data_IF_356701526936
#
_entry.id   IF_356701526936
#
_cell.length_a   1.000
_cell.length_b   1.000
_cell.length_c   1.000
_cell.angle_alpha   90.00
_cell.angle_beta   90.00
_cell.angle_gamma   90.00
#
_symmetry.space_group_name_H-M   'P 1'
#
loop_
_entity.id
_entity.type
_entity.pdbx_description
1 polymer ?
#
# COMPACT_ATOMS: atom_id res chain seq x y z
N UNK A 1 -6.31 6.87 -9.38
CA UNK A 1 -7.95 6.54 -9.52
C UNK A 1 -8.59 7.47 -8.56
N UNK A 2 -8.15 7.48 -7.57
CA UNK A 2 -8.50 8.27 -6.00
C UNK A 2 -8.74 9.65 -6.55
N UNK A 3 -8.15 10.48 -7.42
CA UNK A 3 -8.32 11.96 -8.09
C UNK A 3 -9.37 11.80 -9.00
N UNK A 4 -9.40 10.62 -10.13
CA UNK A 4 -10.54 10.59 -11.12
C UNK A 4 -11.94 10.27 -10.09
N UNK A 5 -11.91 9.47 -9.40
CA UNK A 5 -12.74 9.56 -8.28
C UNK A 5 -13.33 10.64 -7.39
N UNK A 6 -11.93 11.70 -6.81
CA UNK A 6 -12.64 12.61 -5.89
C UNK A 6 -13.00 14.21 -7.03
N UNK A 7 -12.59 13.71 -8.20
CA UNK A 7 -12.85 14.68 -9.40
C UNK A 7 -14.23 14.58 -9.85
N UNK A 8 -14.66 13.18 -9.99
CA UNK A 8 -15.84 12.53 -10.91
C UNK A 8 -17.19 12.38 -10.10
N UNK A 9 -16.76 12.37 -8.22
CA UNK A 9 -17.39 12.05 -7.41
C UNK A 9 -17.86 13.37 -6.67
N UNK A 10 -18.49 14.10 -7.08
CA UNK A 10 -19.02 15.29 -6.16
C UNK A 10 -20.59 14.04 -6.03
N UNK A 11 -21.25 14.48 -5.10
CA UNK A 11 -22.35 13.63 -4.96
C UNK A 11 -23.49 13.44 -5.75
N UNK A 12 -23.41 14.01 -6.89
CA UNK A 12 -24.53 14.30 -8.03
C UNK A 12 -23.25 13.22 -8.97
N UNK A 13 -22.33 13.19 -9.44
CA UNK A 13 -21.86 12.23 -10.33
C UNK A 13 -21.61 10.79 -9.59
N UNK A 14 -21.81 10.55 -8.10
CA UNK A 14 -22.46 9.09 -7.83
C UNK A 14 -23.45 8.53 -8.55
N UNK A 15 -24.10 9.50 -8.70
CA UNK A 15 -25.42 9.14 -9.52
C UNK A 15 -25.51 8.69 -11.20
N UNK A 16 -24.22 9.42 -12.25
CA UNK A 16 -24.39 8.64 -13.01
C UNK A 16 -23.38 7.79 -13.21
N UNK A 17 -22.39 7.60 -12.17
CA UNK A 17 -21.86 6.18 -12.13
C UNK A 17 -22.81 5.20 -11.82
N UNK A 18 -23.64 5.42 -11.02
CA UNK A 18 -24.87 4.22 -10.61
C UNK A 18 -25.23 3.65 -12.12
N UNK A 19 -25.63 4.85 -12.80
CA UNK A 19 -26.63 4.59 -13.98
C UNK A 19 -25.60 4.25 -15.25
N UNK A 20 -24.49 4.59 -15.49
CA UNK A 20 -23.67 3.93 -16.52
C UNK A 20 -23.11 2.28 -15.96
N UNK A 21 -23.00 2.41 -14.30
CA UNK A 21 -23.01 0.60 -14.31
C UNK A 21 -24.14 -0.01 -14.30
N UNK A 22 -25.31 0.06 -13.74
CA UNK A 22 -26.89 -0.59 -14.39
C UNK A 22 -26.79 -0.53 -15.73
N UNK A 23 -26.40 0.56 -16.72
CA UNK A 23 -26.45 0.05 -17.86
C UNK A 23 -25.79 -0.58 -18.81
N UNK A 24 -24.41 -1.16 -18.50
CA UNK A 24 -23.82 -2.16 -18.82
C UNK A 24 -23.38 -3.12 -17.84
N UNK A 25 -24.37 -4.11 -18.38
CA UNK A 25 -25.00 -5.39 -17.49
C UNK A 25 -23.04 -6.58 -17.22
N UNK A 26 -22.32 -5.77 -16.55
CA UNK A 26 -21.18 -6.08 -15.94
C UNK A 26 -20.56 -5.97 -15.21
N UNK A 27 -21.62 -6.41 -13.60
CA UNK A 27 -20.96 -6.96 -12.28
C UNK A 27 -21.21 -8.08 -11.85
N UNK A 28 -20.40 -9.18 -12.21
CA UNK A 28 -20.48 -10.69 -10.80
C UNK A 28 -20.26 -9.83 -9.73
N UNK A 29 -21.21 -9.57 -8.52
CA UNK A 29 -21.18 -9.69 -6.90
C UNK A 29 -21.69 -10.82 -6.79
N UNK A 30 -21.21 -11.34 -6.04
CA UNK A 30 -21.34 -12.69 -4.99
C UNK A 30 -22.12 -11.82 -3.98
N UNK A 31 -23.30 -11.37 -4.10
CA UNK A 31 -24.35 -11.76 -2.88
C UNK A 31 -25.19 -10.06 -3.63
N UNK A 32 -25.85 -9.61 -2.21
CA UNK A 32 -26.72 -8.11 -2.53
C UNK A 32 -26.06 -7.06 -2.60
N UNK A 33 -26.29 -6.51 -3.83
CA UNK A 33 -25.86 -5.10 -4.49
C UNK A 33 -26.84 -4.04 -4.46
N UNK A 34 -26.34 -3.61 -3.28
CA UNK A 34 -27.94 -2.37 -3.14
C UNK A 34 -26.99 -0.74 -3.18
N UNK A 35 -27.77 -0.28 -3.47
CA UNK A 35 -27.48 1.27 -3.60
C UNK A 35 -26.71 1.62 -2.42
N UNK A 36 -26.82 1.25 -0.99
CA UNK A 36 -26.49 1.86 0.13
C UNK A 36 -24.96 1.52 0.09
N UNK A 37 -24.48 -0.33 -0.99
CA UNK A 37 -23.49 -0.69 -0.44
C UNK A 37 -22.94 0.35 -1.79
N UNK A 38 -23.05 0.91 -2.82
CA UNK A 38 -22.52 1.87 -3.44
C UNK A 38 -21.62 3.05 -3.00
N UNK A 39 -23.04 3.44 -2.80
CA UNK A 39 -22.39 4.51 -1.40
C UNK A 39 -20.97 4.24 -0.46
N UNK A 40 -21.51 3.32 0.46
CA UNK A 40 -20.46 3.12 0.86
C UNK A 40 -18.94 2.79 0.22
N UNK A 41 -19.08 2.42 -0.89
CA UNK A 41 -17.65 1.81 -1.34
C UNK A 41 -16.85 3.58 -2.05
N UNK A 42 -18.26 4.33 -2.41
CA UNK A 42 -17.78 5.73 -3.13
C UNK A 42 -17.07 6.47 -1.57
N UNK A 43 -18.11 6.57 -0.78
CA UNK A 43 -16.99 7.00 1.12
C UNK A 43 -15.90 6.72 1.16
N UNK A 44 -15.63 5.21 0.87
CA UNK A 44 -14.56 4.65 0.90
C UNK A 44 -13.68 4.83 0.43
N UNK A 45 -13.90 4.88 -0.91
CA UNK A 45 -12.66 5.77 -2.19
C UNK A 45 -12.70 7.06 -1.98
N UNK A 46 -13.18 7.98 -1.46
CA UNK A 46 -13.30 9.52 -1.19
C UNK A 46 -12.11 9.83 0.36
N UNK A 47 -12.85 8.92 0.97
CA UNK A 47 -11.89 8.93 2.78
C UNK A 47 -10.71 8.49 2.95
N UNK A 48 -10.56 7.48 1.63
CA UNK A 48 -9.03 6.66 1.82
C UNK A 48 -7.80 7.55 1.84
N UNK A 49 -6.77 7.69 2.81
CA UNK A 49 -5.91 8.31 3.35
C UNK A 49 -4.89 7.84 1.73
N UNK A 50 -3.97 9.28 1.23
CA UNK A 50 -3.05 9.15 0.26
C UNK A 50 -2.08 8.04 1.02
N UNK A 51 -1.80 7.23 -0.39
CA UNK A 51 -0.70 5.95 -0.32
C UNK A 51 -1.04 4.91 0.29
N UNK A 52 -3.27 4.57 0.38
CA UNK A 52 -3.23 3.38 0.82
C UNK A 52 -3.58 2.60 -0.48
N UNK A 53 -3.09 2.96 -1.41
CA UNK A 53 -3.74 2.16 -2.46
C UNK A 53 -2.10 1.32 -2.82
N UNK A 54 -2.32 -0.09 -2.80
CA UNK A 54 -1.87 -1.29 -2.85
C UNK A 54 -1.46 -2.04 -4.23
N UNK A 55 -0.66 -2.19 -5.27
CA UNK A 55 -0.32 -3.18 -5.98
C UNK A 55 0.54 -4.37 -5.78
N UNK A 56 -0.05 -5.27 -5.76
CA UNK A 56 0.65 -6.49 -5.68
C UNK A 56 0.81 -7.47 -7.28
N UNK A 57 2.18 -7.75 -6.87
CA UNK A 57 2.70 -8.54 -8.13
C UNK A 57 2.99 -10.01 -7.82
N UNK A 58 2.22 -11.15 -8.54
CA UNK A 58 2.91 -12.12 -8.53
C UNK A 58 4.24 -12.12 -8.61
N UNK A 59 5.24 -13.47 -7.83
CA UNK A 59 6.23 -13.37 -7.97
C UNK A 59 6.40 -14.51 -8.94
N UNK A 60 7.56 -15.02 -9.49
CA UNK A 60 8.11 -16.33 -10.14
C UNK A 60 7.50 -16.80 -10.83
N UNK A 61 6.79 -15.74 -11.99
CA UNK A 61 6.10 -16.27 -12.87
C UNK A 61 7.08 -16.60 -13.83
N UNK A 62 6.72 -17.19 -14.60
CA UNK A 62 7.43 -18.02 -15.78
C UNK A 62 6.89 -18.52 -17.26
N UNK A 63 7.61 -18.42 -17.98
CA UNK A 63 6.70 -18.62 -19.04
C UNK A 63 6.70 -17.75 -20.20
N UNK A 64 6.80 -17.97 -21.63
CA UNK A 64 6.72 -16.58 -22.71
C UNK A 64 5.18 -16.57 -23.32
N UNK A 65 4.41 -17.75 -23.68
CA UNK A 65 3.00 -17.31 -24.18
C UNK A 65 2.06 -17.64 -23.17
N UNK A 66 2.05 -19.24 -22.40
CA UNK A 66 1.44 -18.58 -21.45
C UNK A 66 2.54 -18.81 -19.97
N UNK A 67 1.51 -17.91 -18.67
CA UNK A 67 2.83 -17.67 -17.63
C UNK A 67 1.99 -19.12 -16.60
N UNK A 68 3.12 -19.10 -15.76
CA UNK A 68 2.68 -20.05 -14.62
C UNK A 68 3.57 -19.39 -13.16
N UNK A 69 2.82 -19.55 -12.30
CA UNK A 69 3.61 -19.39 -11.21
C UNK A 69 3.33 -20.01 -10.04
N UNK A 70 4.18 -20.24 -8.96
CA UNK A 70 3.68 -21.31 -8.20
C UNK A 70 2.74 -21.09 -7.20
N UNK A 71 1.87 -21.91 -6.56
CA UNK A 71 0.95 -22.14 -5.85
C UNK A 71 1.25 -21.05 -4.74
N UNK A 72 2.59 -21.05 -4.07
CA UNK A 72 2.63 -20.19 -2.99
C UNK A 72 3.27 -19.06 -2.93
N UNK A 73 3.53 -18.83 -4.24
CA UNK A 73 3.45 -16.97 -4.96
C UNK A 73 2.08 -17.41 -4.88
N UNK A 74 1.37 -17.57 -5.61
CA UNK A 74 -0.12 -17.09 -5.46
C UNK A 74 -0.73 -16.85 -4.21
N UNK A 75 -0.61 -17.81 -3.41
CA UNK A 75 -1.07 -17.65 -1.90
C UNK A 75 -0.53 -16.38 -1.19
N UNK A 76 0.70 -16.26 -1.27
CA UNK A 76 1.85 -15.15 -0.71
C UNK A 76 0.93 -13.52 -1.43
N UNK A 77 0.54 -13.76 -2.73
CA UNK A 77 0.15 -12.22 -3.20
C UNK A 77 -0.98 -12.49 -2.41
N UNK A 78 -1.96 -13.09 -2.69
CA UNK A 78 -3.04 -12.91 -2.10
C UNK A 78 -3.55 -12.74 -0.44
N UNK A 79 -2.04 -13.26 0.07
CA UNK A 79 -2.04 -12.90 1.50
C UNK A 79 -1.81 -11.41 1.62
N UNK A 80 -0.76 -11.00 0.89
CA UNK A 80 0.00 -9.38 0.90
C UNK A 80 -1.32 -8.46 0.28
N UNK A 81 -2.67 -8.77 -0.63
CA UNK A 81 -3.63 -8.58 -0.92
C UNK A 81 -4.80 -8.11 0.07
N UNK A 82 -4.88 -9.36 0.66
CA UNK A 82 -5.85 -9.43 2.07
C UNK A 82 -5.72 -8.72 3.09
N UNK A 83 -3.97 -8.49 3.18
CA UNK A 83 -3.52 -8.00 4.35
C UNK A 83 -2.42 -6.61 4.33
N UNK A 84 -2.52 -5.99 3.63
CA UNK A 84 -1.92 -4.55 2.88
C UNK A 84 -0.90 -4.35 4.26
N UNK A 85 0.46 -4.20 4.11
CA UNK A 85 1.14 -3.10 4.85
C UNK A 85 1.21 -1.99 4.72
N UNK A 86 0.46 -1.00 5.51
CA UNK A 86 -0.02 0.14 5.19
C UNK A 86 1.04 0.65 6.32
N UNK A 87 1.64 0.10 6.58
CA UNK A 87 2.92 1.00 7.51
C UNK A 87 4.53 0.97 7.15
N UNK A 88 4.37 -0.43 5.20
CA UNK A 88 5.74 -0.29 4.54
C UNK A 88 6.43 0.77 4.11
N UNK A 89 5.75 1.81 3.47
CA UNK A 89 6.40 3.34 2.80
C UNK A 89 7.39 3.80 4.18
N UNK A 90 6.58 4.09 5.57
CA UNK A 90 7.01 4.77 6.39
C UNK A 90 8.59 3.91 6.76
N UNK A 91 8.52 2.82 7.35
CA UNK A 91 9.35 1.84 7.70
C UNK A 91 10.24 1.76 6.32
N UNK A 92 10.34 1.70 5.25
CA UNK A 92 11.37 1.57 4.12
C UNK A 92 12.39 2.74 3.97
N UNK A 93 10.97 4.40 4.07
CA UNK A 93 11.55 5.40 3.93
C UNK A 93 13.00 5.51 5.44
N UNK A 94 12.41 5.25 6.17
CA UNK A 94 13.02 5.24 7.46
C UNK A 94 14.73 4.48 7.53
N UNK A 95 14.25 3.23 7.33
CA UNK A 95 15.54 2.17 6.71
C UNK A 95 16.29 3.01 5.46
N UNK A 96 16.07 3.43 4.68
CA UNK A 96 16.72 3.71 3.20
C UNK A 96 17.29 5.12 4.04
N UNK A 97 16.80 5.86 4.62
CA UNK A 97 17.72 6.77 5.48
C UNK A 97 18.45 6.57 6.51
N UNK A 98 19.12 5.61 6.77
CA UNK A 98 19.52 5.15 8.14
C UNK A 98 18.86 5.22 9.26
N UNK A 99 17.62 6.14 9.36
CA UNK A 99 16.95 6.15 10.55
C UNK A 99 16.69 4.85 11.57
N UNK A 100 16.95 4.51 12.90
CA UNK A 100 15.95 4.01 13.80
C UNK A 100 14.53 3.54 13.37
N UNK A 101 14.40 2.43 13.28
CA UNK A 101 13.08 2.06 13.69
C UNK A 101 12.21 1.70 14.83
N UNK A 102 11.37 2.86 15.48
CA UNK A 102 10.59 2.21 16.56
C UNK A 102 9.65 1.14 16.33
N UNK A 103 9.90 0.01 17.23
CA UNK A 103 8.96 -1.36 17.27
C UNK A 103 7.39 -0.43 17.88
N UNK A 104 6.55 -0.87 16.81
CA UNK A 104 5.52 -0.55 17.65
C UNK A 104 4.60 -1.37 18.22
N UNK A 105 4.37 -1.14 19.88
CA UNK A 105 3.67 -1.95 20.31
C UNK A 105 2.74 -2.41 19.98
N UNK A 106 3.27 -3.82 20.87
CA UNK A 106 2.10 -5.26 20.50
C UNK A 106 2.16 -6.00 21.47
N UNK A 107 0.88 -6.40 21.98
CA UNK A 107 0.38 -7.21 22.90
C UNK A 107 1.04 -8.90 22.70
N UNK A 108 1.98 -9.31 23.33
CA UNK A 108 2.45 -11.08 22.98
C UNK A 108 0.87 -11.56 22.71
N UNK A 109 1.02 -12.69 22.11
CA UNK A 109 -0.49 -13.59 22.07
C UNK A 109 -0.76 -14.44 23.25
N UNK A 110 0.29 -14.40 23.90
CA UNK A 110 0.44 -15.02 25.48
C UNK A 110 -0.22 -14.45 26.71
N UNK A 111 -0.15 -13.04 26.39
CA UNK A 111 -0.95 -12.05 26.45
C UNK A 111 -2.53 -11.37 26.38
N UNK A 112 -2.56 -12.06 25.66
CA UNK A 112 -4.20 -12.10 25.35
C UNK A 112 -5.15 -12.99 25.53
N UNK A 113 -6.03 -12.95 26.76
CA UNK A 113 -6.68 -14.09 26.51
C UNK A 113 -8.38 -13.94 25.51
N UNK A 114 -8.52 -14.64 24.81
CA UNK A 114 -9.85 -14.43 23.96
C UNK A 114 -10.74 -15.95 23.67
N UNK A 115 -12.29 -15.04 23.40
CA UNK A 115 -13.30 -16.80 23.49
C UNK A 115 -13.58 -16.18 21.59
N UNK A 116 -13.43 -17.74 21.65
CA UNK A 116 -14.56 -17.69 19.91
C UNK A 116 -15.86 -18.13 20.25
N UNK A 117 -16.77 -17.49 19.28
CA UNK A 117 -18.20 -17.46 18.90
C UNK A 117 -18.34 -17.76 17.72
N UNK A 118 -19.26 -19.13 17.78
CA UNK A 118 -20.33 -19.46 16.47
C UNK A 118 -20.97 -17.90 15.58
N UNK A 119 -20.99 -17.26 14.92
CA UNK A 119 -21.80 -16.44 14.36
C UNK A 119 -21.67 -16.89 12.85
N UNK A 120 -21.89 -17.86 12.52
CA UNK A 120 -22.52 -17.80 11.10
C UNK A 120 -22.77 -19.21 10.55
N UNK A 121 -23.39 -20.29 12.01
CA UNK A 121 -24.19 -21.68 12.16
C UNK A 121 -23.31 -22.75 11.47
N UNK A 122 -22.34 -22.73 10.99
CA UNK A 122 -21.15 -23.73 11.06
C UNK A 122 -20.77 -24.61 11.57
N UNK A 123 -20.97 -26.03 12.56
CA UNK A 123 -20.45 -26.56 13.27
C UNK A 123 -19.05 -26.60 13.26
N UNK A 124 -18.49 -26.48 14.60
CA UNK A 124 -17.35 -26.74 14.46
C UNK A 124 -16.09 -25.83 14.23
N UNK A 125 -17.17 -24.36 13.49
CA UNK A 125 -16.29 -22.98 13.62
C UNK A 125 -15.18 -22.47 14.17
N UNK A 126 -15.91 -22.19 15.00
CA UNK A 126 -15.77 -21.48 16.73
C UNK A 126 -14.43 -22.32 16.50
N UNK A 127 -14.49 -23.81 16.85
CA UNK A 127 -13.60 -24.75 17.45
C UNK A 127 -12.61 -24.50 17.21
N UNK A 128 -12.35 -24.53 15.02
CA UNK A 128 -11.13 -24.74 14.37
C UNK A 128 -10.42 -23.13 14.82
N UNK A 129 -11.05 -22.03 14.51
CA UNK A 129 -10.52 -21.11 14.84
C UNK A 129 -9.93 -20.91 16.05
N UNK A 130 -10.37 -21.44 17.06
CA UNK A 130 -10.02 -21.31 18.53
C UNK A 130 -8.65 -22.27 18.76
N UNK A 131 -8.61 -23.57 17.86
CA UNK A 131 -7.59 -24.28 18.19
C UNK A 131 -6.46 -23.42 17.37
N UNK A 132 -6.45 -22.83 15.97
CA UNK A 132 -5.59 -22.36 15.54
C UNK A 132 -5.40 -21.17 16.07
N UNK A 133 -5.67 -20.21 16.88
CA UNK A 133 -5.49 -19.06 17.26
C UNK A 133 -4.32 -19.58 18.96
N UNK A 134 -4.94 -21.17 19.43
CA UNK A 134 -4.33 -21.37 20.05
C UNK A 134 -2.52 -21.77 19.98
N UNK A 135 -2.50 -22.64 18.91
CA UNK A 135 -1.21 -22.92 17.99
C UNK A 135 -0.46 -21.68 18.04
N UNK A 136 -1.05 -20.19 17.45
CA UNK A 136 -0.69 -18.93 17.40
C UNK A 136 -0.04 -17.90 18.92
N UNK A 137 -0.28 -18.75 19.81
CA UNK A 137 0.33 -18.50 20.91
C UNK A 137 -1.31 -17.77 21.73
N UNK A 138 -2.25 -17.34 21.37
CA UNK A 138 -3.69 -17.00 22.15
C UNK A 138 -4.12 -18.10 23.22
N UNK A 139 -4.31 -16.81 24.10
CA UNK A 139 -5.17 -17.45 25.31
C UNK A 139 -6.45 -18.45 25.27
N UNK A 140 -6.83 -19.44 24.96
CA UNK A 140 -8.13 -19.24 24.11
C UNK A 140 -9.03 -19.62 25.90
N UNK A 141 -10.03 -19.07 26.03
CA UNK A 141 -11.09 -18.85 27.21
C UNK A 141 -12.36 -19.41 26.50
N UNK A 142 -12.68 -20.24 27.09
CA UNK A 142 -14.32 -21.01 27.38
C UNK A 142 -15.52 -20.27 27.70
N UNK A 143 -16.40 -20.59 27.31
CA UNK A 143 -17.75 -20.01 27.23
C UNK A 143 -18.37 -20.39 29.03
N UNK A 144 -18.30 -19.76 30.22
CA UNK A 144 -19.00 -20.72 31.31
C UNK A 144 -19.43 -21.96 31.21
N UNK A 145 -19.14 -22.83 32.14
CA UNK A 145 -19.63 -24.10 32.07
C UNK A 145 -21.70 -24.24 31.64
N UNK A 146 -21.76 -25.16 30.52
CA UNK A 146 -22.86 -25.35 30.14
C UNK A 146 -23.35 -24.57 28.82
N UNK A 147 -22.47 -23.65 28.57
CA UNK A 147 -23.10 -22.47 27.54
C UNK A 147 -22.33 -22.96 26.11
N UNK A 148 -22.67 -23.03 24.79
CA UNK A 148 -21.91 -23.51 23.91
C UNK A 148 -21.37 -22.14 23.04
N UNK A 149 -20.29 -22.15 22.42
CA UNK A 149 -19.32 -21.35 21.46
C UNK A 149 -20.21 -20.96 20.83
N UNK A 150 -21.35 -20.59 21.08
CA UNK A 150 -22.35 -19.74 19.80
C UNK A 150 -22.69 -18.42 20.29
N UNK A 151 -22.58 -17.73 19.24
CA UNK A 151 -22.95 -15.92 19.08
C UNK A 151 -24.76 -16.02 19.46
N UNK A 152 -25.11 -14.87 19.96
CA UNK A 152 -26.55 -15.01 19.90
C UNK A 152 -27.65 -15.12 18.99
N UNK A 153 -26.67 -14.93 17.15
CA UNK A 153 -27.28 -15.22 16.45
C UNK A 153 -26.60 -15.30 14.98
N UNK A 154 -26.60 -15.84 14.08
CA UNK A 154 -25.70 -16.42 13.03
C UNK A 154 -25.41 -15.36 12.12
N UNK A 155 -26.51 -14.10 12.14
CA UNK A 155 -26.52 -13.25 10.50
C UNK A 155 -25.15 -12.42 10.64
N UNK A 156 -23.75 -12.74 10.63
CA UNK A 156 -22.64 -12.31 11.07
C UNK A 156 -22.09 -12.72 9.23
N UNK A 157 -22.03 -11.62 8.84
CA UNK A 157 -21.76 -11.81 7.30
C UNK A 157 -19.92 -11.31 7.59
N UNK A 158 -19.46 -10.94 8.24
CA UNK A 158 -18.16 -9.86 8.27
C UNK A 158 -17.79 -10.86 9.85
N UNK A 159 -16.67 -11.27 9.99
CA UNK A 159 -15.98 -11.99 11.29
C UNK A 159 -16.12 -10.19 12.54
N UNK A 160 -16.38 -10.83 13.37
CA UNK A 160 -16.41 -8.95 14.71
C UNK A 160 -15.15 -9.63 15.51
N UNK A 161 -14.45 -8.45 15.83
CA UNK A 161 -13.36 -9.26 17.31
C UNK A 161 -13.96 -7.91 18.26
N UNK A 162 -14.62 -8.10 19.46
CA UNK A 162 -14.74 -7.55 20.16
C UNK A 162 -14.16 -7.32 21.57
N UNK A 163 -13.44 -5.61 22.32
CA UNK A 163 -12.67 -5.65 23.35
C UNK A 163 -13.59 -5.43 24.64
N UNK A 164 -12.93 -5.97 25.66
CA UNK A 164 -13.71 -5.76 26.72
C UNK A 164 -13.02 -3.77 26.91
N UNK A 165 -14.17 -2.91 26.98
CA UNK A 165 -14.12 -1.21 27.28
C UNK A 165 -12.93 -1.09 28.70
N UNK A 166 -13.02 -2.00 29.20
CA UNK A 166 -12.10 -1.38 30.76
C UNK A 166 -10.66 -1.65 30.46
N UNK A 167 -10.50 -2.43 29.54
CA UNK A 167 -9.03 -3.07 29.08
C UNK A 167 -8.69 -2.12 27.63
N UNK A 168 -9.73 -0.90 27.22
CA UNK A 168 -9.49 -0.81 26.04
C UNK A 168 -8.29 -0.23 24.77
N UNK A 169 -7.31 0.13 25.62
CA UNK A 169 -5.91 0.33 24.73
C UNK A 169 -5.51 -0.49 24.30
N UNK A 170 -5.59 -1.97 25.05
CA UNK A 170 -5.03 -3.28 25.17
C UNK A 170 -5.70 -4.20 24.59
N UNK A 171 -6.93 -4.16 24.43
CA UNK A 171 -7.85 -4.62 23.80
C UNK A 171 -8.15 -4.24 22.23
N UNK A 172 -7.71 -2.89 21.82
CA UNK A 172 -7.77 -2.19 21.04
C UNK A 172 -6.56 -2.71 20.06
N UNK A 173 -5.38 -2.80 20.57
CA UNK A 173 -4.49 -3.39 20.25
C UNK A 173 -3.86 -4.36 19.81
N UNK A 174 -4.87 -5.44 20.44
CA UNK A 174 -4.81 -6.91 20.40
C UNK A 174 -5.98 -7.56 19.48
N UNK A 175 -7.15 -7.11 19.29
CA UNK A 175 -8.28 -6.86 18.53
C UNK A 175 -7.95 -6.95 17.21
N UNK A 176 -6.80 -5.66 16.69
CA UNK A 176 -6.46 -5.32 15.34
C UNK A 176 -5.72 -6.60 15.01
N UNK A 177 -4.52 -6.98 15.43
CA UNK A 177 -3.90 -8.40 15.58
C UNK A 177 -4.39 -9.75 15.19
N UNK A 178 -5.84 -9.79 16.01
CA UNK A 178 -6.82 -11.50 15.80
C UNK A 178 -7.58 -10.54 14.25
N UNK A 179 -8.06 -9.30 14.18
CA UNK A 179 -8.98 -9.54 13.19
C UNK A 179 -7.92 -9.61 11.69
N UNK A 180 -6.58 -9.43 11.56
CA UNK A 180 -5.73 -9.56 10.04
C UNK A 180 -5.81 -11.47 10.05
N UNK A 181 -5.64 -11.92 11.61
CA UNK A 181 -5.39 -12.79 11.08
C UNK A 181 -6.51 -14.22 10.56
N UNK A 182 -8.27 -13.34 10.60
CA UNK A 182 -9.40 -13.87 10.34
C UNK A 182 -9.75 -13.61 8.79
N UNK A 183 -8.82 -12.90 8.38
CA UNK A 183 -8.95 -12.51 6.52
C UNK A 183 -9.77 -11.59 6.77
N UNK A 184 -10.12 -10.31 7.96
CA UNK A 184 -10.63 -8.92 7.71
C UNK A 184 -11.80 -9.08 8.94
N UNK A 185 -11.76 -8.99 10.11
CA UNK A 185 -12.92 -8.50 11.37
C UNK A 185 -12.73 -7.17 11.38
N UNK A 186 -14.03 -6.76 11.75
CA UNK A 186 -14.12 -5.36 12.36
C UNK A 186 -14.01 -5.48 14.04
N UNK A 187 -13.60 -4.10 14.60
CA UNK A 187 -13.27 -4.28 15.91
C UNK A 187 -13.67 -3.16 16.18
N UNK A 188 -14.58 -3.98 17.68
CA UNK A 188 -15.44 -2.47 18.07
C UNK A 188 -15.38 -2.57 20.13
N UNK A 189 -16.26 -2.51 20.32
CA UNK A 189 -16.06 -2.32 21.97
C UNK A 189 -17.08 -3.41 22.29
N UNK A 190 -16.81 -4.15 23.20
CA UNK A 190 -17.79 -5.83 23.42
C UNK A 190 -19.41 -4.92 23.91
N UNK A 191 -20.49 -5.87 23.33
CA UNK A 191 -21.74 -5.19 23.75
C UNK A 191 -22.21 -5.93 25.03
N UNK A 192 -22.91 -5.42 25.53
CA UNK A 192 -23.61 -6.28 26.63
C UNK A 192 -23.91 -7.63 27.26
N UNK A 193 -24.48 -7.94 26.06
CA UNK A 193 -25.24 -9.42 25.98
C UNK A 193 -24.02 -10.25 25.68
N UNK A 194 -22.80 -9.91 25.06
CA UNK A 194 -21.81 -10.66 25.18
C UNK A 194 -20.92 -11.28 25.84
N UNK A 195 -20.86 -10.06 26.80
CA UNK A 195 -19.96 -10.11 28.40
C UNK A 195 -20.03 -11.70 29.13
N UNK A 196 -20.75 -12.15 29.39
CA UNK A 196 -21.07 -13.62 29.81
C UNK A 196 -20.64 -14.92 29.32
N UNK A 197 -21.12 -14.74 27.93
CA UNK A 197 -20.46 -15.67 26.72
C UNK A 197 -18.53 -15.76 26.49
N UNK A 198 -18.51 -14.60 26.79
CA UNK A 198 -17.07 -14.06 26.83
C UNK A 198 -16.07 -14.42 27.66
N UNK A 199 -16.62 -14.91 29.11
CA UNK A 199 -16.22 -15.35 30.01
C UNK A 199 -14.62 -14.09 30.67
N UNK A 200 -15.00 -13.36 30.35
CA UNK A 200 -14.00 -12.46 30.89
C UNK A 200 -12.86 -11.90 30.34
N UNK A 201 -12.87 -12.41 28.97
CA UNK A 201 -11.84 -12.65 28.02
C UNK A 201 -11.75 -10.92 27.81
N UNK A 202 -10.39 -10.78 27.61
CA UNK A 202 -9.58 -9.74 26.76
C UNK A 202 -10.84 -8.96 25.55
N UNK A 203 -10.19 -10.28 24.56
CA UNK A 203 -11.07 -10.29 23.43
C UNK A 203 -12.36 -11.01 23.24
N UNK A 204 -13.45 -10.94 22.18
CA UNK A 204 -13.78 -12.14 22.25
C UNK A 204 -14.55 -12.26 20.39
N UNK A 205 -14.12 -13.21 19.70
CA UNK A 205 -14.22 -13.14 18.22
C UNK A 205 -15.37 -13.76 17.85
N UNK A 206 -16.53 -13.34 17.16
CA UNK A 206 -17.19 -13.82 16.54
C UNK A 206 -17.29 -14.08 15.29
N UNK A 207 -16.72 -15.54 14.76
CA UNK A 207 -16.74 -15.59 13.53
C UNK A 207 -18.16 -16.00 12.84
N UNK A 208 -17.59 -14.74 11.65
CA UNK A 208 -18.90 -14.90 10.49
C UNK A 208 -18.59 -16.09 9.22
N UNK A 209 -19.55 -16.01 8.67
CA UNK A 209 -19.61 -16.36 7.18
C UNK A 209 -18.81 -16.46 6.23
N UNK A 210 -17.74 -15.19 6.25
CA UNK A 210 -16.48 -14.93 5.13
C UNK A 210 -15.56 -16.10 6.28
N UNK A 211 -15.33 -16.64 6.74
CA UNK A 211 -14.63 -17.53 7.78
C UNK A 211 -14.35 -18.78 7.25
N UNK A 212 -13.72 -19.80 6.48
CA UNK A 212 -13.65 -20.75 5.68
C UNK A 212 -12.69 -21.69 6.56
N UNK A 213 -12.58 -21.20 8.00
CA UNK A 213 -12.26 -22.88 8.60
C UNK A 213 -10.62 -22.34 8.74
N UNK A 214 -9.58 -21.63 8.48
CA UNK A 214 -8.33 -21.21 8.09
C UNK A 214 -7.89 -19.99 8.44
N UNK A 215 -6.96 -19.59 9.47
CA UNK A 215 -6.67 -18.45 9.66
C UNK A 215 -5.68 -18.02 8.68
N UNK A 216 -5.47 -16.61 8.25
CA UNK A 216 -4.14 -16.23 7.41
C UNK A 216 -2.96 -16.79 8.60
N UNK A 217 -1.81 -16.98 7.70
CA UNK A 217 -0.60 -17.28 8.21
C UNK A 217 0.36 -16.12 8.75
N UNK A 218 1.28 -16.24 10.18
CA UNK A 218 1.58 -14.97 10.62
C UNK A 218 2.80 -14.85 9.94
N UNK A 219 2.78 -14.06 8.99
CA UNK A 219 3.66 -13.59 8.21
C UNK A 219 4.92 -12.82 8.79
N UNK A 220 5.28 -12.77 9.34
CA UNK A 220 6.32 -11.86 9.86
C UNK A 220 6.80 -11.26 9.21
N UNK A 221 7.18 -10.05 8.59
CA UNK A 221 7.91 -9.68 6.98
C UNK A 221 8.95 -9.15 7.68
N UNK A 222 10.57 -9.90 6.88
CA UNK A 222 11.79 -9.46 7.42
C UNK A 222 11.96 -8.28 7.68
N UNK A 223 13.24 -8.43 8.58
CA UNK A 223 13.20 -6.77 8.92
C UNK A 223 13.73 -5.88 8.04
N UNK A 224 13.31 -5.13 7.10
CA UNK A 224 13.80 -4.46 6.18
C UNK A 224 15.67 -4.06 6.68
N UNK A 225 15.99 -4.49 6.10
CA UNK A 225 18.19 -3.80 5.89
C UNK A 225 18.34 -2.68 5.10
N UNK A 226 19.18 -2.14 5.56
CA UNK A 226 19.46 -0.79 4.74
C UNK A 226 21.11 -1.37 3.86
N UNK A 227 20.83 -1.01 2.65
CA UNK A 227 21.79 -1.14 1.53
C UNK A 227 22.92 0.47 1.36
N UNK A 228 23.83 0.02 0.66
CA UNK A 228 24.15 1.55 -0.24
C UNK A 228 23.66 1.51 -1.18
N UNK A 229 23.34 2.97 -1.61
CA UNK A 229 22.58 3.08 -2.86
C UNK A 229 23.81 3.38 -3.83
N UNK A 230 23.14 2.02 -5.11
CA UNK A 230 23.93 1.99 -6.32
C UNK A 230 24.32 3.08 -7.29
N UNK A 231 24.60 4.16 -7.08
CA UNK A 231 25.09 5.52 -7.71
C UNK A 231 26.26 5.65 -8.46
N UNK A 232 26.66 6.43 -9.47
CA UNK A 232 27.76 7.03 -9.90
C UNK A 232 27.36 8.56 -9.68
N UNK A 233 28.67 9.13 -9.42
CA UNK A 233 28.61 10.82 -10.03
C UNK A 233 28.70 11.33 -11.51
N UNK A 234 27.53 11.34 -11.72
CA UNK A 234 28.05 11.73 -13.59
C UNK A 234 27.17 13.00 -14.35
N UNK A 235 27.58 14.36 -13.71
CA UNK A 235 26.56 15.11 -14.18
C UNK A 235 26.22 15.62 -15.75
N UNK A 236 27.97 15.13 -15.88
CA UNK A 236 27.83 14.81 -17.81
C UNK A 236 27.68 14.19 -18.87
N UNK A 237 26.94 13.21 -18.50
CA UNK A 237 25.93 12.57 -18.72
C UNK A 237 24.81 13.63 -19.69
N UNK A 238 24.35 14.11 -18.92
CA UNK A 238 22.89 15.06 -19.00
C UNK A 238 23.16 16.72 -19.29
N UNK A 239 24.23 17.33 -19.17
CA UNK A 239 24.43 18.87 -18.65
C UNK A 239 24.63 19.67 -20.02
N UNK A 240 25.50 18.99 -21.03
CA UNK A 240 25.75 19.52 -22.42
C UNK A 240 23.77 19.59 -22.97
N UNK A 241 22.92 18.69 -23.12
CA UNK A 241 22.03 18.80 -23.64
C UNK A 241 20.26 20.10 -23.10
N UNK A 242 20.79 19.63 -21.33
CA UNK A 242 20.01 20.35 -20.61
C UNK A 242 20.35 22.01 -20.39
N UNK A 243 21.49 22.22 -20.95
CA UNK A 243 22.24 23.12 -21.42
C UNK A 243 21.65 24.09 -22.14
N UNK A 244 21.62 23.39 -23.22
CA UNK A 244 21.01 23.71 -24.81
C UNK A 244 19.51 23.69 -24.63
N UNK A 245 18.67 23.33 -23.55
CA UNK A 245 16.92 23.35 -23.42
C UNK A 245 16.77 24.50 -22.45
N UNK A 246 17.67 25.01 -21.13
CA UNK A 246 17.19 25.63 -19.90
C UNK A 246 16.71 27.02 -20.48
N UNK A 247 17.12 27.61 -21.42
CA UNK A 247 16.39 28.76 -21.79
C UNK A 247 14.89 28.74 -22.52
N UNK A 248 14.95 27.74 -23.25
CA UNK A 248 13.43 27.34 -23.89
C UNK A 248 12.50 27.20 -22.53
N UNK A 249 12.33 26.19 -21.91
CA UNK A 249 11.99 26.09 -20.41
C UNK A 249 11.63 26.86 -19.36
N UNK A 250 10.15 27.48 -18.93
CA UNK A 250 9.69 28.93 -18.51
C UNK A 250 9.85 28.19 -16.94
N UNK A 251 10.75 27.70 -16.57
CA UNK A 251 11.32 26.77 -15.34
C UNK A 251 12.61 26.73 -15.01
N UNK A 252 13.19 26.32 -13.73
CA UNK A 252 14.35 25.98 -14.08
C UNK A 252 15.08 24.72 -13.97
N UNK A 253 15.89 24.38 -14.87
CA UNK A 253 15.92 22.79 -15.25
C UNK A 253 16.63 22.28 -13.82
N UNK A 254 16.61 21.24 -13.35
CA UNK A 254 17.47 20.59 -12.36
C UNK A 254 18.20 19.44 -13.40
N UNK A 255 19.95 19.66 -12.75
CA UNK A 255 21.21 18.69 -13.08
C UNK A 255 21.29 17.53 -12.01
N UNK A 256 20.70 16.28 -13.08
CA UNK A 256 21.05 15.54 -12.39
C UNK A 256 22.75 14.59 -12.24
N UNK A 257 23.09 15.25 -10.78
CA UNK A 257 24.17 14.53 -10.74
C UNK A 257 24.80 13.37 -10.41
N UNK A 258 23.75 12.44 -10.00
CA UNK A 258 23.91 10.97 -9.47
C UNK A 258 22.87 10.36 -10.69
N UNK A 259 23.40 9.36 -10.91
CA UNK A 259 22.52 8.36 -11.58
C UNK A 259 22.90 6.98 -11.30
N UNK A 260 22.01 5.69 -11.58
CA UNK A 260 22.12 4.61 -11.03
C UNK A 260 23.23 4.21 -11.65
N UNK A 261 24.39 3.19 -11.32
CA UNK A 261 25.60 3.00 -11.35
C UNK A 261 25.44 2.43 -12.94
N UNK A 262 25.18 1.35 -13.46
CA UNK A 262 24.89 0.78 -14.48
C UNK A 262 24.80 1.51 -15.63
N UNK A 263 23.59 2.80 -15.19
CA UNK A 263 22.34 3.25 -16.51
C UNK A 263 23.52 4.19 -17.10
N UNK A 264 22.92 4.34 -18.38
CA UNK A 264 23.15 5.02 -19.37
C UNK A 264 22.24 5.75 -20.10
N UNK A 265 22.41 6.57 -21.01
CA UNK A 265 21.00 7.50 -21.91
C UNK A 265 21.24 6.23 -22.68
N UNK A 266 19.69 5.93 -23.34
CA UNK A 266 19.50 5.14 -24.17
C UNK A 266 19.23 5.88 -25.75
N UNK A 267 20.56 5.71 -26.66
CA UNK A 267 21.26 6.75 -27.99
C UNK A 267 20.20 5.31 -28.89
N UNK A 268 20.03 4.37 -28.21
CA UNK A 268 19.72 3.13 -29.68
C UNK A 268 19.30 3.97 -30.94
N UNK A 269 19.21 3.28 -32.22
CA UNK A 269 17.97 3.06 -32.96
C UNK A 269 17.60 4.53 -33.36
N UNK A 270 18.07 5.83 -33.24
CA UNK A 270 17.67 6.90 -33.14
C UNK A 270 17.08 7.59 -32.19
N UNK A 271 17.32 6.92 -31.04
CA UNK A 271 16.41 7.32 -29.53
C UNK A 271 16.91 8.57 -29.19
N UNK A 272 15.99 9.29 -28.96
CA UNK A 272 16.32 10.70 -27.90
C UNK A 272 16.14 10.61 -26.61
N UNK A 273 17.11 10.25 -25.88
CA UNK A 273 16.94 9.88 -24.16
C UNK A 273 16.61 11.07 -23.65
N UNK A 274 16.79 12.55 -24.27
CA UNK A 274 15.82 13.56 -23.80
C UNK A 274 15.66 14.50 -24.64
N UNK A 275 14.32 14.23 -24.39
CA UNK A 275 12.41 15.05 -25.01
C UNK A 275 11.80 15.92 -24.28
N UNK A 276 11.94 16.73 -25.29
CA UNK A 276 10.93 17.76 -24.72
C UNK A 276 9.14 17.81 -25.11
N UNK A 277 8.43 17.86 -24.86
CA UNK A 277 6.95 17.53 -25.04
C UNK A 277 6.15 18.75 -24.10
N UNK A 278 4.80 18.26 -24.35
CA UNK A 278 3.68 19.03 -23.54
C UNK A 278 3.26 17.77 -22.66
N UNK A 279 2.94 17.41 -21.70
CA UNK A 279 2.21 17.19 -20.00
C UNK A 279 1.75 17.93 -20.06
N UNK A 280 0.02 17.36 -20.24
CA UNK A 280 -1.30 18.37 -19.47
C UNK A 280 -1.21 19.57 -19.80
N UNK A 281 -0.45 20.22 -21.67
CA UNK A 281 -0.26 21.49 -22.02
C UNK A 281 0.85 22.21 -21.20
N UNK A 282 1.44 21.65 -20.40
CA UNK A 282 2.63 22.39 -19.67
C UNK A 282 4.04 21.82 -20.46
N UNK A 283 5.11 22.75 -21.03
CA UNK A 283 6.37 22.18 -21.47
C UNK A 283 6.90 21.26 -20.29
N UNK A 284 7.72 20.38 -20.57
CA UNK A 284 8.25 18.79 -19.60
C UNK A 284 9.79 18.71 -20.54
N UNK A 285 10.37 18.27 -19.81
CA UNK A 285 11.71 17.50 -20.19
C UNK A 285 11.79 16.19 -19.68
N UNK A 286 12.04 15.22 -20.49
CA UNK A 286 12.00 14.10 -19.55
C UNK A 286 13.38 13.18 -20.06
N UNK A 287 14.05 12.86 -19.19
CA UNK A 287 15.35 12.27 -19.25
C UNK A 287 14.82 10.44 -19.18
N UNK A 288 15.19 9.84 -19.74
CA UNK A 288 15.22 8.18 -20.34
C UNK A 288 16.64 7.60 -19.79
N UNK A 289 16.96 6.66 -19.00
CA UNK A 289 18.38 5.94 -18.66
C UNK A 289 17.52 4.81 -18.85
N UNK A 290 18.86 3.91 -19.20
CA UNK A 290 18.35 2.46 -19.71
C UNK A 290 19.62 1.48 -18.41
N UNK A 291 19.17 1.03 -17.67
CA UNK A 291 20.57 -0.09 -16.95
C UNK A 291 21.25 -1.29 -17.95
N UNK A 292 21.93 -1.63 -17.07
CA UNK A 292 22.87 -2.70 -17.16
C UNK A 292 22.04 -3.94 -17.66
N UNK A 293 21.23 -3.97 -17.04
CA UNK A 293 19.62 -5.03 -17.13
C UNK A 293 18.83 -4.87 -18.43
N UNK A 294 18.99 -3.52 -19.42
CA UNK A 294 17.97 -3.07 -19.69
C UNK A 294 16.41 -2.66 -19.52
N UNK A 295 16.65 -2.52 -18.16
CA UNK A 295 15.35 -1.87 -18.13
C UNK A 295 15.26 -0.56 -17.64
N UNK A 296 14.05 0.56 -18.03
CA UNK A 296 14.38 2.09 -18.44
C UNK A 296 13.48 2.59 -16.92
N UNK A 297 14.42 3.71 -16.67
CA UNK A 297 14.16 4.13 -15.28
C UNK A 297 13.77 5.62 -16.19
N UNK A 298 13.42 7.21 -15.20
CA UNK A 298 14.02 8.21 -16.02
C UNK A 298 13.53 9.45 -15.01
N UNK A 299 13.43 10.54 -14.84
CA UNK A 299 13.46 11.93 -14.68
C UNK A 299 12.71 12.85 -15.50
N UNK A 300 11.87 13.40 -14.54
CA UNK A 300 10.90 14.23 -15.18
C UNK A 300 10.51 15.80 -14.67
N UNK A 301 10.74 16.51 -15.77
CA UNK A 301 10.69 17.98 -15.25
C UNK A 301 9.92 18.75 -15.65
N UNK A 302 8.72 19.40 -14.97
CA UNK A 302 7.82 19.84 -15.73
C UNK A 302 7.19 21.26 -14.74
N UNK A 303 6.81 22.46 -15.59
CA UNK A 303 6.31 23.50 -14.92
C UNK A 303 4.41 22.85 -14.17
N UNK A 304 4.06 21.88 -14.75
CA UNK A 304 2.96 21.12 -14.23
C UNK A 304 3.02 20.51 -12.67
N UNK A 305 2.86 21.19 -11.76
CA UNK A 305 2.75 21.01 -10.38
C UNK A 305 1.79 20.68 -9.77
N UNK A 306 0.47 20.13 -10.38
CA UNK A 306 -0.92 19.92 -9.60
C UNK A 306 -1.08 18.82 -11.22
N UNK A 307 0.01 17.93 -11.64
CA UNK A 307 -0.83 16.28 -12.28
C UNK A 307 -0.84 15.77 -11.73
N UNK A 308 -1.90 15.04 -12.22
CA UNK A 308 -3.11 13.95 -11.15
C UNK A 308 -2.31 12.71 -10.61
N UNK A 309 -1.26 12.56 -11.22
CA UNK A 309 0.05 11.40 -10.89
C UNK A 309 0.73 11.90 -9.57
N UNK A 310 0.68 13.11 -9.09
CA UNK A 310 1.18 13.42 -7.88
C UNK A 310 0.62 14.01 -6.87
N UNK A 311 -1.19 13.30 -7.08
CA UNK A 311 -2.08 13.93 -5.93
C UNK A 311 -2.03 12.48 -4.82
N UNK A 312 -1.36 11.72 -5.12
CA UNK A 312 -1.30 10.34 -3.59
C UNK A 312 0.12 9.86 -3.43
N UNK A 313 0.54 10.46 -2.95
CA UNK A 313 1.63 10.53 -1.72
C UNK A 313 1.60 9.66 -1.03
N UNK A 314 2.66 9.11 -0.47
CA UNK A 314 2.39 7.84 0.35
C UNK A 314 3.23 8.69 1.58
N UNK A 315 4.14 9.11 1.47
CA UNK A 315 4.88 10.49 2.38
C UNK A 315 5.18 11.52 1.87
N UNK A 316 5.76 12.43 2.82
CA UNK A 316 6.15 13.63 2.58
C UNK A 316 7.74 13.38 3.36
N UNK A 317 8.88 13.53 3.15
CA UNK A 317 10.04 13.29 4.27
C UNK A 317 11.01 14.93 3.59
N UNK A 318 11.73 15.63 4.48
CA UNK A 318 12.79 16.40 4.34
C UNK A 318 13.99 15.76 4.49
N UNK A 319 14.80 16.15 3.45
CA UNK A 319 16.02 15.42 3.55
C UNK A 319 17.49 16.51 3.01
N UNK A 320 18.00 17.20 3.68
CA UNK A 320 18.78 18.03 3.27
C UNK A 320 18.20 19.22 2.76
N UNK A 321 17.21 19.63 3.85
CA UNK A 321 16.94 21.06 3.79
C UNK A 321 15.62 20.89 2.31
N UNK A 322 15.94 20.01 1.77
CA UNK A 322 14.61 19.83 0.23
C UNK A 322 13.57 19.10 1.12
N UNK A 323 12.29 19.09 0.83
CA UNK A 323 11.14 18.70 0.77
C UNK A 323 10.65 17.51 -0.48
N UNK A 324 10.95 16.52 -0.07
CA UNK A 324 10.69 15.40 -1.31
C UNK A 324 8.97 14.84 -0.81
N UNK A 325 8.19 14.51 -1.62
CA UNK A 325 7.16 13.56 -1.78
C UNK A 325 7.15 11.96 -2.45
N UNK A 326 6.86 11.25 -2.09
CA UNK A 326 7.14 10.09 -2.29
C UNK A 326 5.95 9.32 -2.16
N UNK A 327 6.40 8.44 -3.22
CA UNK A 327 5.39 7.14 -3.56
C UNK A 327 5.61 5.78 -3.93
N UNK A 328 5.35 5.20 -3.12
CA UNK A 328 5.66 4.17 -3.05
C UNK A 328 4.46 2.90 -3.19
N UNK A 329 5.01 1.80 -4.26
CA UNK A 329 4.11 0.39 -4.17
C UNK A 329 4.66 -0.14 -3.47
N UNK A 330 3.68 -0.94 -2.55
CA UNK A 330 4.33 -1.68 -1.30
C UNK A 330 5.30 -0.69 -0.99
N UNK A 331 6.81 -1.60 -0.93
CA UNK A 331 7.78 -1.77 0.21
C UNK A 331 8.31 -0.99 -1.23
N UNK A 332 8.31 -1.03 -2.40
CA UNK A 332 9.40 0.01 -2.96
C UNK A 332 8.79 1.51 -3.81
N UNK A 333 10.28 2.12 -3.55
CA UNK A 333 9.76 3.52 -4.03
C UNK A 333 9.37 3.66 -5.18
N UNK A 334 8.57 3.55 -6.02
CA UNK A 334 7.78 4.12 -7.68
C UNK A 334 8.41 5.39 -7.90
N UNK A 335 8.17 6.29 -7.00
CA UNK A 335 8.91 7.91 -7.45
C UNK A 335 9.13 8.95 -5.95
N UNK A 336 9.72 9.86 -6.57
CA UNK A 336 10.52 10.58 -6.02
C UNK A 336 10.30 12.08 -6.78
N UNK A 337 9.16 12.96 -5.90
CA UNK A 337 9.22 13.77 -6.39
C UNK A 337 9.40 15.39 -5.98
N UNK A 338 10.59 16.08 -6.30
CA UNK A 338 11.01 17.46 -5.82
C UNK A 338 10.28 18.46 -6.76
N UNK A 339 9.71 19.23 -5.44
CA UNK A 339 8.72 20.48 -5.65
C UNK A 339 9.79 21.79 -5.43
N UNK A 340 9.76 22.49 -6.42
CA UNK A 340 10.72 23.91 -6.67
C UNK A 340 10.85 24.96 -7.49
N UNK A 341 10.49 26.55 -7.46
CA UNK A 341 10.49 27.26 -8.19
C UNK A 341 9.75 27.44 -9.15
N UNK A 342 8.78 26.70 -8.78
CA UNK A 342 7.15 26.58 -9.60
C UNK A 342 6.99 25.28 -10.57
N UNK A 343 7.53 24.54 -10.63
CA UNK A 343 8.04 23.14 -11.25
C UNK A 343 7.94 21.97 -9.78
N UNK A 344 8.33 20.99 -11.22
CA UNK A 344 7.88 19.35 -10.07
C UNK A 344 9.16 18.93 -10.69
N UNK A 345 9.88 18.31 -10.42
CA UNK A 345 10.94 17.24 -10.82
C UNK A 345 10.69 15.77 -10.10
N UNK A 346 10.70 15.21 -10.68
CA UNK A 346 10.28 13.64 -10.40
C UNK A 346 11.22 12.44 -11.46
N UNK A 347 11.90 11.81 -9.98
CA UNK A 347 12.43 10.52 -10.71
C UNK A 347 11.63 9.46 -10.48
N UNK A 348 11.59 8.60 -11.55
CA UNK A 348 10.71 7.52 -11.66
C UNK A 348 11.19 6.20 -11.75
N UNK A 349 10.89 5.19 -11.24
CA UNK A 349 11.57 3.90 -11.00
C UNK A 349 11.36 3.14 -12.54
N UNK A 350 12.20 1.87 -12.57
CA UNK A 350 11.99 1.09 -13.73
C UNK A 350 10.31 0.45 -13.29
N UNK A 351 9.66 0.11 -14.70
CA UNK A 351 8.44 -0.32 -14.07
C UNK A 351 8.27 -1.93 -13.36
N UNK A 352 8.95 -2.57 -13.25
CA UNK A 352 9.58 -3.72 -12.12
C UNK A 352 9.77 -3.09 -11.13
N UNK A 353 9.94 -1.68 -10.30
CA UNK A 353 10.83 -1.49 -9.12
C UNK A 353 12.24 -2.11 -8.87
N UNK A 354 12.82 -2.43 -9.91
CA UNK A 354 14.43 -2.48 -9.41
C UNK A 354 15.33 -1.53 -8.96
N UNK A 355 15.19 -0.49 -8.93
CA UNK A 355 16.27 0.46 -8.11
C UNK A 355 15.74 0.57 -6.88
N UNK A 356 16.88 0.40 -5.94
CA UNK A 356 16.61 0.16 -4.38
C UNK A 356 15.92 1.51 -4.26
N UNK A 357 15.15 1.68 -3.06
CA UNK A 357 14.83 2.83 -2.51
C UNK A 357 15.69 4.21 -2.15
N UNK A 358 16.98 3.36 -1.39
CA UNK A 358 18.55 4.01 -1.44
C UNK A 358 18.92 4.63 -2.63
N UNK A 359 18.68 4.57 -4.09
CA UNK A 359 19.45 4.29 -5.09
C UNK A 359 18.34 5.57 -5.30
N UNK A 360 17.28 5.08 -5.35
CA UNK A 360 16.07 6.19 -5.65
C UNK A 360 16.32 8.02 -5.12
N UNK A 361 16.40 7.44 -3.87
CA UNK A 361 16.66 9.08 -2.97
C UNK A 361 18.09 9.61 -3.35
N UNK A 362 18.92 8.50 -3.64
CA UNK A 362 20.39 9.53 -3.56
C UNK A 362 20.34 10.45 -5.29
N UNK A 363 19.46 9.58 -6.17
CA UNK A 363 19.26 10.19 -7.29
C UNK A 363 18.69 11.34 -7.29
N UNK A 364 17.68 11.69 -6.81
CA UNK A 364 16.53 12.60 -6.09
C UNK A 364 17.42 13.77 -5.02
N UNK A 365 17.81 13.09 -4.41
CA UNK A 365 19.12 13.99 -3.55
C UNK A 365 19.78 15.23 -4.51
N UNK A 366 20.22 14.16 -5.64
CA UNK A 366 21.48 14.62 -6.49
C UNK A 366 21.38 15.71 -7.87
N UNK A 367 19.70 15.62 -7.61
CA UNK A 367 19.05 17.19 -8.32
C UNK A 367 19.95 18.28 -8.11
N UNK A 368 20.10 19.37 -9.37
CA UNK A 368 20.46 20.56 -9.00
C UNK A 368 20.05 21.69 -9.54
N UNK A 369 19.50 22.60 -9.12
CA UNK A 369 19.30 23.45 -10.04
C UNK A 369 20.11 24.00 -11.20
N UNK A 370 19.75 24.12 -12.14
CA UNK A 370 20.55 24.76 -13.34
C UNK A 370 20.36 26.19 -12.93
N UNK A 371 21.99 27.57 -13.42
CA UNK A 371 21.59 28.71 -13.33
C UNK A 371 21.18 28.86 -14.88
N UNK A 372 20.21 30.26 -14.88
CA UNK A 372 19.23 30.71 -16.38
C UNK A 372 20.10 30.87 -17.42
#
# INVERSE_FOLDING_TARGET
>A
MRERVRRSLGLTSLIGIINTVSHHHYIDVLGHFDLGTIGSYAKFAYTLPPGHVFQNKLTDVTGYYELSATQSAIDSTVQQFLNPDVGASATQTAVALGRKLHKKFRLPPSHVTLTVLNGNGVAGSAGNASYELGQKGYHVVLPASGQTANAPNWNYFRSKVYYDPSRAANGKASGRQIAKLVGSADVGAMPSNLHKLCNGALECLVVGSTFHGQLAPVVIPPTPVRHPPEVRTDPGLTQSTLAGLKKRMPFRLQLPTRVERSSYLDTCCGDRPVRVYRLGGSPTVRLTFKTGSQEYWGIQETKWTGAPVLSDRSLTQRVGGRRYDLYYNGSHLHMVVLRSGGASYWVVNTLLDSLSNETMLAIARGLRPMTR
#
